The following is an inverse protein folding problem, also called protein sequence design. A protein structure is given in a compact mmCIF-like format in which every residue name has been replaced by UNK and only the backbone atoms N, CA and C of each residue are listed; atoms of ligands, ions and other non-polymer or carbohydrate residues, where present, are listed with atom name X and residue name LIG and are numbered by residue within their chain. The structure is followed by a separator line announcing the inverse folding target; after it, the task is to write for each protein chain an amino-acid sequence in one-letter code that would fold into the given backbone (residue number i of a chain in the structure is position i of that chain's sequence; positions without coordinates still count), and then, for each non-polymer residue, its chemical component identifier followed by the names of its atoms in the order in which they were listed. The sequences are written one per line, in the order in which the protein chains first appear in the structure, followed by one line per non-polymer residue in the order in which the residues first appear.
data_IF_323433677301
#
_entry.id   IF_323433677301
#
_cell.length_a   1.000
_cell.length_b   1.000
_cell.length_c   1.000
_cell.angle_alpha   90.00
_cell.angle_beta   90.00
_cell.angle_gamma   90.00
#
_symmetry.space_group_name_H-M   'P 1'
#
loop_
_entity.id
_entity.type
_entity.pdbx_description
1 polymer ?
#
# COMPACT_ATOMS: atom_id res chain seq x y z
N UNK A 1 7.23 5.21 -6.33
CA UNK A 1 5.67 4.11 -5.62
C UNK A 1 4.80 5.00 -6.02
N UNK A 2 3.98 5.84 -6.58
CA UNK A 2 3.34 6.85 -6.66
C UNK A 2 2.06 6.28 -7.73
N UNK A 3 2.32 4.92 -8.67
CA UNK A 3 1.40 4.55 -9.61
C UNK A 3 0.69 3.47 -8.52
N UNK A 4 -0.77 4.12 -8.55
CA UNK A 4 -1.88 3.16 -7.64
C UNK A 4 -2.03 2.00 -8.25
N UNK A 5 -1.42 0.62 -8.27
CA UNK A 5 -1.33 -0.54 -8.86
C UNK A 5 -3.26 -1.09 -8.16
N UNK A 6 -4.20 -1.14 -9.29
CA UNK A 6 -5.13 -1.24 -8.79
C UNK A 6 -5.81 -3.14 -8.64
N UNK A 7 -6.70 -3.52 -7.90
CA UNK A 7 -7.12 -5.29 -8.62
C UNK A 7 -7.65 -5.47 -9.64
N UNK A 8 -8.26 -4.63 -10.81
CA UNK A 8 -8.76 -4.99 -11.89
C UNK A 8 -7.04 -4.87 -12.82
N UNK A 9 -6.01 -4.00 -12.41
CA UNK A 9 -4.97 -3.70 -13.14
C UNK A 9 -4.08 -4.73 -12.70
N UNK A 10 -3.99 -5.87 -12.05
CA UNK A 10 -3.11 -6.77 -10.61
C UNK A 10 -4.15 -8.31 -11.81
N UNK A 11 -5.22 -7.97 -12.18
CA UNK A 11 -6.09 -8.59 -12.52
C UNK A 11 -5.82 -9.30 -14.26
N UNK A 12 -5.96 -8.24 -14.68
CA UNK A 12 -6.05 -8.14 -16.05
C UNK A 12 -4.20 -8.33 -16.28
N UNK A 13 -3.21 -8.01 -15.59
CA UNK A 13 -1.91 -8.21 -16.04
C UNK A 13 -1.71 -9.92 -15.87
N UNK A 14 -2.15 -10.68 -15.01
CA UNK A 14 -2.29 -12.34 -14.41
C UNK A 14 -3.24 -12.79 -15.81
N UNK A 15 -3.80 -11.99 -16.39
CA UNK A 15 -4.70 -12.63 -17.01
C UNK A 15 -5.90 -13.72 -16.50
N UNK A 16 -6.56 -13.18 -15.28
CA UNK A 16 -7.53 -14.14 -14.41
C UNK A 16 -8.19 -12.51 -13.76
N UNK A 17 -9.28 -13.59 -13.10
CA UNK A 17 -10.64 -12.39 -12.76
C UNK A 17 -10.10 -11.57 -10.95
N UNK A 18 -10.81 -10.75 -10.91
CA UNK A 18 -10.40 -9.81 -9.55
C UNK A 18 -10.76 -10.79 -8.34
N UNK A 19 -11.89 -11.54 -8.82
CA UNK A 19 -12.79 -12.85 -7.41
C UNK A 19 -11.63 -13.66 -7.23
N UNK A 20 -10.80 -13.99 -8.59
CA UNK A 20 -9.83 -15.47 -8.75
C UNK A 20 -8.54 -15.18 -7.86
N UNK A 21 -8.19 -13.83 -8.51
CA UNK A 21 -6.69 -12.92 -7.80
C UNK A 21 -7.09 -12.79 -6.24
N UNK A 22 -8.20 -12.02 -5.68
CA UNK A 22 -8.20 -11.60 -4.52
C UNK A 22 -8.48 -12.91 -3.65
N UNK A 23 -9.28 -14.02 -4.03
CA UNK A 23 -9.00 -15.39 -3.20
C UNK A 23 -7.54 -15.89 -3.15
N UNK A 24 -6.64 -16.15 -4.30
CA UNK A 24 -5.56 -16.56 -4.17
C UNK A 24 -4.33 -15.85 -3.21
N UNK A 25 -4.75 -14.23 -3.50
CA UNK A 25 -3.64 -13.76 -2.63
C UNK A 25 -3.94 -13.72 -0.93
N UNK A 26 -5.73 -13.39 -0.63
CA UNK A 26 -5.49 -14.15 0.99
C UNK A 26 -5.27 -14.77 1.06
N UNK A 27 -5.31 -16.22 0.55
CA UNK A 27 -4.87 -17.69 0.36
C UNK A 27 -3.07 -17.40 0.57
N UNK A 28 -2.39 -16.80 0.22
CA UNK A 28 -1.38 -16.85 0.17
C UNK A 28 -0.51 -15.64 1.14
N UNK A 29 -0.82 -14.48 1.22
CA UNK A 29 -0.95 -13.43 2.19
C UNK A 29 -1.41 -13.29 3.24
N UNK A 30 -2.83 -14.42 4.04
CA UNK A 30 -3.38 -14.16 5.06
C UNK A 30 -4.32 -13.22 5.20
N UNK A 31 -3.52 -12.09 3.89
CA UNK A 31 -4.53 -10.67 4.15
C UNK A 31 -5.24 -10.11 2.95
N UNK A 32 -6.08 -9.16 2.84
CA UNK A 32 -7.04 -8.47 1.47
C UNK A 32 -5.63 -8.25 0.68
N UNK A 33 -5.82 -7.74 -0.76
CA UNK A 33 -4.60 -6.75 -1.26
C UNK A 33 -4.55 -5.57 -0.84
N UNK A 34 -5.85 -5.08 -0.09
CA UNK A 34 -5.95 -3.68 0.10
C UNK A 34 -5.25 -3.11 1.61
N UNK A 35 -5.41 -4.50 2.50
CA UNK A 35 -4.27 -4.50 3.66
C UNK A 35 -3.07 -4.10 3.66
N UNK A 36 -2.91 -5.42 2.24
CA UNK A 36 -0.93 -5.85 2.24
C UNK A 36 -0.89 -4.48 1.48
N UNK A 37 -1.41 -3.76 0.72
CA UNK A 37 -0.95 -2.16 -0.18
C UNK A 37 -0.89 -1.37 0.92
N UNK A 38 -1.93 -1.26 1.96
CA UNK A 38 -1.67 -0.32 2.89
C UNK A 38 -0.27 -0.59 3.68
N UNK A 39 0.20 -1.65 4.04
CA UNK A 39 1.53 -2.60 4.74
C UNK A 39 2.88 -1.61 4.18
N UNK A 40 2.68 -2.34 3.10
CA UNK A 40 3.69 -1.91 2.02
C UNK A 40 3.94 -0.33 1.73
N UNK A 41 3.19 0.40 2.03
CA UNK A 41 3.08 2.05 1.80
C UNK A 41 3.59 2.29 3.09
N UNK A 42 3.03 1.89 4.36
CA UNK A 42 3.60 2.46 5.55
C UNK A 42 5.11 1.78 5.85
N UNK A 43 5.49 0.82 5.68
CA UNK A 43 6.67 0.41 5.48
C UNK A 43 8.05 1.05 4.48
N UNK A 44 7.14 1.52 3.30
CA UNK A 44 8.11 2.84 2.38
C UNK A 44 8.08 3.46 2.67
N UNK A 45 7.21 4.24 3.24
CA UNK A 45 7.00 5.76 4.33
C UNK A 45 7.94 5.65 5.36
N UNK A 46 7.93 4.57 6.16
CA UNK A 46 8.91 4.29 7.56
C UNK A 46 10.45 4.47 7.28
N UNK A 47 10.67 3.79 5.54
CA UNK A 47 11.87 3.46 5.13
C UNK A 47 12.58 5.04 4.56
N UNK A 48 11.71 5.63 4.24
CA UNK A 48 12.17 7.10 3.61
C UNK A 48 12.03 8.02 4.91
N UNK A 49 11.54 7.79 6.35
CA UNK A 49 11.54 8.82 7.05
C UNK A 49 12.36 8.45 8.19
N UNK A 50 12.96 7.07 7.91
CA UNK A 50 14.41 6.90 8.66
C UNK A 50 15.46 6.55 8.11
N UNK A 51 16.01 6.36 6.58
CA UNK A 51 16.89 6.41 5.73
C UNK A 51 17.13 7.37 5.35
N UNK A 52 16.11 7.86 4.83
CA UNK A 52 16.17 9.30 3.76
C UNK A 52 16.04 10.49 4.73
N UNK A 53 15.47 10.02 6.17
CA UNK A 53 15.02 11.62 6.74
C UNK A 53 13.99 12.17 6.21
N UNK A 54 12.98 11.76 5.17
CA UNK A 54 12.06 12.49 4.85
C UNK A 54 11.08 12.65 6.48
N UNK A 55 10.54 14.05 6.09
CA UNK A 55 9.25 14.66 7.26
C UNK A 55 8.32 13.54 6.67
N UNK A 56 7.48 12.96 7.83
CA UNK A 56 5.86 12.36 7.94
C UNK A 56 5.42 12.75 6.58
N UNK A 57 5.36 14.47 6.46
CA UNK A 57 4.40 14.91 5.53
C UNK A 57 5.08 14.78 3.88
N UNK A 58 6.22 14.69 4.19
CA UNK A 58 6.83 14.22 2.67
C UNK A 58 6.82 12.75 2.32
N UNK A 59 7.10 11.80 3.22
CA UNK A 59 7.14 10.40 3.39
C UNK A 59 5.42 10.00 2.82
N UNK A 60 4.35 10.25 3.27
CA UNK A 60 2.91 10.47 3.31
C UNK A 60 2.45 11.07 1.92
N UNK A 61 3.30 11.87 1.30
CA UNK A 61 2.88 12.56 -0.11
C UNK A 61 3.22 10.89 -1.15
N UNK A 62 4.29 10.88 -0.91
CA UNK A 62 5.48 9.99 -1.77
C UNK A 62 4.48 8.48 -1.57
N UNK A 63 4.41 7.60 -0.94
CA UNK A 63 3.82 6.57 -0.52
C UNK A 63 1.97 6.72 -1.35
N UNK A 64 1.58 7.96 -1.09
CA UNK A 64 0.29 7.76 -1.97
C UNK A 64 -1.23 8.69 -1.50
N UNK A 65 -0.77 8.82 0.35
CA UNK A 65 -1.34 9.65 0.66
C UNK A 65 -1.56 10.98 0.80
N UNK A 66 -3.10 11.61 0.50
CA UNK A 66 -3.46 12.54 0.29
C UNK A 66 -3.18 14.08 1.03
N UNK A 67 -3.29 12.91 1.90
CA UNK A 67 -3.26 14.09 3.96
C UNK A 67 -2.43 13.22 4.53
N UNK A 68 -1.17 13.99 5.27
CA UNK A 68 -0.44 13.64 6.83
C UNK A 68 -1.46 12.80 7.63
N UNK A 69 -2.97 13.88 7.77
CA UNK A 69 -2.93 13.74 9.29
C UNK A 69 -4.09 12.02 9.07
N UNK A 70 -4.29 11.55 8.01
CA UNK A 70 -5.24 10.16 7.46
C UNK A 70 -3.57 9.32 7.88
N UNK A 71 -2.40 9.86 6.75
CA UNK A 71 -1.02 8.85 6.58
C UNK A 71 -1.00 8.06 8.89
N UNK A 72 -0.68 9.63 8.97
CA UNK A 72 -0.61 9.61 10.43
C UNK A 72 -2.01 8.41 11.65
N UNK A 73 -2.98 8.36 10.84
CA UNK A 73 -3.53 7.45 12.05
C UNK A 73 -3.39 6.32 11.35
N UNK A 74 -3.18 6.15 10.33
CA UNK A 74 -2.84 4.73 9.20
C UNK A 74 -1.67 4.44 9.89
N UNK A 75 -0.97 4.86 10.14
CA UNK A 75 0.64 4.40 10.26
C UNK A 75 0.48 4.55 11.95
N UNK A 76 -0.12 5.04 12.68
CA UNK A 76 -0.15 4.86 14.49
C UNK A 76 -1.13 3.03 14.65
N UNK A 77 -2.02 2.90 13.69
CA UNK A 77 -2.98 1.48 13.76
C UNK A 77 -2.58 0.53 13.65
N UNK A 78 -0.78 0.27 12.87
CA UNK A 78 0.11 -0.66 12.21
C UNK A 78 1.33 -0.99 13.51
#
# INVERSE_FOLDING_TARGET
MSEPWTMPMLAAALHTSESTLFGRFKQATSMTPMQYLKRLRLGEARHRMVILGESAAQAARTVGYRSASHFSRDYRAV
#
